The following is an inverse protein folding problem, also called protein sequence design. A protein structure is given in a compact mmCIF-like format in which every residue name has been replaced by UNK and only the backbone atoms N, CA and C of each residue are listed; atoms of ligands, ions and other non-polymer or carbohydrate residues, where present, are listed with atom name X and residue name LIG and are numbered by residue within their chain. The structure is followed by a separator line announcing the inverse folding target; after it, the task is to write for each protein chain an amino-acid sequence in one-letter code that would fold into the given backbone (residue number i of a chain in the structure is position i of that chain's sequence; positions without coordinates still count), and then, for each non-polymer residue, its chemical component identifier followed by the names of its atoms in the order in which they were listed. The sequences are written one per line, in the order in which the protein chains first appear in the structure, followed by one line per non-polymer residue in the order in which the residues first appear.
data_IF_928113598946
#
_entry.id   IF_928113598946
#
_cell.length_a   1.000
_cell.length_b   1.000
_cell.length_c   1.000
_cell.angle_alpha   90.00
_cell.angle_beta   90.00
_cell.angle_gamma   90.00
#
_symmetry.space_group_name_H-M   'P 1'
#
loop_
_entity.id
_entity.type
_entity.pdbx_description
1 polymer ?
#
# COMPACT_ATOMS: atom_id res chain seq x y z
N UNK A 1 10.90 34.14 -47.20
CA UNK A 1 10.46 35.37 -47.12
C UNK A 1 9.32 35.72 -45.93
N UNK A 2 9.77 35.81 -45.16
CA UNK A 2 10.14 36.79 -43.60
C UNK A 2 10.41 36.24 -42.55
N UNK A 3 11.11 36.92 -41.87
CA UNK A 3 12.05 36.70 -40.54
C UNK A 3 11.01 37.32 -40.03
N UNK A 4 10.78 36.79 -38.38
CA UNK A 4 10.13 37.80 -37.50
C UNK A 4 11.17 37.26 -36.26
N UNK A 5 11.96 38.19 -35.89
CA UNK A 5 12.79 38.37 -35.13
C UNK A 5 12.11 38.44 -33.65
N UNK A 6 12.07 38.05 -32.75
CA UNK A 6 11.87 38.36 -31.23
C UNK A 6 12.79 38.28 -30.48
N UNK A 7 13.35 39.24 -30.05
CA UNK A 7 14.24 39.53 -28.97
C UNK A 7 13.42 39.81 -27.61
N UNK A 8 14.33 38.50 -26.87
CA UNK A 8 13.65 38.61 -25.26
C UNK A 8 14.56 39.14 -25.00
N UNK A 9 14.03 40.48 -24.22
CA UNK A 9 15.14 41.05 -23.30
C UNK A 9 14.61 40.70 -22.25
N UNK A 10 16.13 39.97 -21.53
CA UNK A 10 16.59 39.23 -19.85
C UNK A 10 16.51 40.77 -19.25
N UNK A 11 15.51 41.01 -18.85
CA UNK A 11 15.60 41.37 -17.16
C UNK A 11 16.56 41.37 -16.04
N UNK A 12 17.37 41.68 -16.08
CA UNK A 12 18.50 41.15 -14.93
C UNK A 12 18.02 41.51 -13.58
N UNK A 13 17.12 41.22 -13.09
CA UNK A 13 16.79 41.91 -11.53
C UNK A 13 17.82 41.69 -11.11
N UNK A 14 18.79 42.41 -10.75
CA UNK A 14 19.71 42.59 -9.62
C UNK A 14 19.35 43.11 -8.65
N UNK A 15 18.47 42.09 -7.89
CA UNK A 15 18.62 42.15 -6.28
C UNK A 15 19.91 42.43 -5.49
N UNK A 16 20.00 43.89 -5.38
CA UNK A 16 20.63 44.01 -3.99
C UNK A 16 20.34 43.60 -2.46
N UNK A 17 21.25 42.59 -2.48
CA UNK A 17 20.72 42.09 -1.41
C UNK A 17 21.56 43.04 -0.10
N UNK A 18 20.94 43.94 0.26
CA UNK A 18 21.19 44.33 1.45
C UNK A 18 20.93 43.30 2.39
N UNK A 19 22.44 43.19 3.52
CA UNK A 19 22.36 42.46 4.27
C UNK A 19 22.03 43.09 5.18
N UNK A 20 21.31 42.73 6.26
CA UNK A 20 19.98 42.90 7.35
C UNK A 20 20.61 41.76 8.34
N UNK A 21 21.19 41.74 8.92
CA UNK A 21 21.35 40.59 9.99
C UNK A 21 20.48 40.36 11.19
N UNK A 22 19.11 41.61 10.81
CA UNK A 22 18.55 41.02 11.71
C UNK A 22 16.81 40.09 11.54
N UNK A 23 17.10 40.35 9.91
CA UNK A 23 16.26 39.39 9.28
C UNK A 23 16.67 37.42 9.25
N UNK A 24 17.52 37.45 8.90
CA UNK A 24 18.04 35.97 9.52
C UNK A 24 17.64 35.34 11.11
N UNK A 25 17.48 35.97 11.90
CA UNK A 25 16.69 35.11 12.90
C UNK A 25 15.77 35.09 13.23
N UNK A 26 15.08 35.56 12.07
CA UNK A 26 13.44 35.39 12.47
C UNK A 26 13.22 33.71 11.41
N UNK A 27 14.09 33.65 9.91
CA UNK A 27 13.98 32.63 9.25
C UNK A 27 14.28 31.36 10.12
N UNK A 28 15.24 31.18 10.56
CA UNK A 28 15.19 30.01 12.08
C UNK A 28 14.37 29.40 12.37
N UNK A 29 13.86 29.78 13.46
CA UNK A 29 12.61 29.51 14.00
C UNK A 29 11.45 29.35 13.06
N UNK A 30 10.82 29.47 11.97
CA UNK A 30 9.87 28.93 11.42
C UNK A 30 10.22 28.25 10.16
N UNK A 31 11.46 28.03 9.95
CA UNK A 31 12.16 26.66 9.35
C UNK A 31 11.91 25.52 10.23
N UNK A 32 12.42 25.60 11.62
CA UNK A 32 12.07 24.92 12.84
C UNK A 32 10.54 24.16 13.08
N UNK A 33 9.74 24.98 12.97
CA UNK A 33 8.26 24.61 13.41
C UNK A 33 7.54 24.19 12.15
N UNK A 34 8.00 24.28 10.88
CA UNK A 34 7.86 23.84 9.71
C UNK A 34 8.04 22.07 9.93
N UNK A 35 9.36 21.85 10.51
CA UNK A 35 10.01 20.35 10.53
C UNK A 35 9.41 19.59 11.82
N UNK A 36 8.49 20.51 12.62
CA UNK A 36 7.97 19.90 13.68
C UNK A 36 6.12 19.40 13.31
N UNK A 37 5.55 20.09 11.88
CA UNK A 37 4.40 20.23 11.56
C UNK A 37 4.76 18.43 10.85
N UNK A 38 5.76 17.97 10.18
CA UNK A 38 6.38 16.66 9.60
C UNK A 38 5.94 15.48 10.32
N UNK A 39 5.67 15.42 11.70
CA UNK A 39 6.00 14.39 12.91
C UNK A 39 4.65 13.80 13.31
N UNK A 40 3.95 14.15 12.64
CA UNK A 40 2.41 14.23 12.98
C UNK A 40 1.37 13.01 11.75
N UNK A 41 2.19 12.21 11.37
CA UNK A 41 0.97 11.11 10.86
C UNK A 41 1.34 9.42 11.35
N UNK A 42 1.29 9.54 12.22
CA UNK A 42 1.80 8.09 13.14
C UNK A 42 0.83 7.39 12.80
N UNK A 43 -0.41 7.17 12.24
CA UNK A 43 -1.53 6.12 11.69
C UNK A 43 -1.17 6.32 10.64
N UNK A 44 -1.43 4.76 9.95
CA UNK A 44 -1.66 4.72 8.78
C UNK A 44 -2.76 4.92 7.55
N UNK A 45 -2.09 5.45 6.72
CA UNK A 45 -3.47 5.86 6.01
C UNK A 45 -3.95 4.70 4.92
N UNK A 46 -4.99 4.98 3.96
CA UNK A 46 -5.66 4.10 3.35
C UNK A 46 -4.66 3.71 1.98
N UNK A 47 -3.90 4.35 1.81
CA UNK A 47 -2.58 3.77 0.75
C UNK A 47 -1.46 2.95 1.29
N UNK A 48 -1.26 3.66 2.86
CA UNK A 48 -0.56 2.68 3.49
C UNK A 48 -1.69 1.00 3.66
N UNK A 49 -2.92 1.33 3.78
CA UNK A 49 -3.55 -0.01 4.37
C UNK A 49 -3.72 -1.04 2.91
N UNK A 50 -3.97 -0.27 1.83
CA UNK A 50 -3.67 -0.85 0.73
C UNK A 50 -2.12 -1.70 -0.23
N UNK A 51 -1.96 -0.91 0.39
CA UNK A 51 -0.49 -1.99 0.70
C UNK A 51 -0.03 -2.74 1.30
N UNK A 52 0.03 -2.67 2.44
CA UNK A 52 -0.04 -3.99 3.41
C UNK A 52 -0.84 -4.78 3.07
N UNK A 53 -2.61 -5.01 2.50
CA UNK A 53 -2.88 -6.53 1.91
C UNK A 53 -2.72 -6.62 0.47
N UNK A 54 -2.23 -5.71 -0.08
CA UNK A 54 -1.43 -6.04 -1.29
C UNK A 54 -0.18 -7.21 -1.11
N UNK A 55 0.57 -7.01 0.03
CA UNK A 55 1.68 -7.80 0.65
C UNK A 55 1.09 -8.93 1.19
N UNK A 56 -0.11 -8.85 1.61
CA UNK A 56 -0.94 -10.33 2.05
C UNK A 56 -0.99 -10.71 0.96
N UNK A 57 -1.59 -10.63 0.10
CA UNK A 57 -2.12 -11.14 -1.44
C UNK A 57 -0.49 -11.95 -1.99
N UNK A 58 0.14 -10.82 -1.70
CA UNK A 58 1.21 -11.25 -2.47
C UNK A 58 2.26 -12.34 -1.26
N UNK A 59 1.87 -12.48 -0.21
CA UNK A 59 2.27 -13.82 0.55
C UNK A 59 1.61 -14.58 0.44
N UNK A 60 0.44 -14.93 0.47
CA UNK A 60 -0.48 -16.08 0.02
C UNK A 60 -0.27 -16.17 -1.42
N UNK A 61 0.20 -15.92 -2.16
CA UNK A 61 0.51 -15.92 -3.91
C UNK A 61 -0.52 -15.71 -4.72
N UNK A 62 -1.70 -14.92 -4.09
CA UNK A 62 -2.66 -14.51 -5.01
C UNK A 62 -2.59 -13.49 -5.72
N UNK A 63 -1.60 -12.50 -5.47
CA UNK A 63 -1.31 -11.07 -6.39
C UNK A 63 -1.19 -11.04 -7.71
N UNK A 64 -1.00 -12.69 -8.23
CA UNK A 64 -1.34 -12.64 -9.71
C UNK A 64 -3.24 -12.66 -9.88
N UNK A 65 -3.95 -12.71 -9.11
CA UNK A 65 -5.47 -13.26 -9.55
C UNK A 65 -6.09 -12.00 -8.66
N UNK A 66 -5.33 -11.32 -7.79
CA UNK A 66 -6.10 -10.14 -7.25
C UNK A 66 -5.12 -9.02 -6.85
N UNK A 67 -5.95 -7.80 -7.15
CA UNK A 67 -5.39 -6.40 -6.61
C UNK A 67 -6.43 -5.80 -5.80
N UNK A 68 -5.88 -5.25 -4.30
CA UNK A 68 -6.44 -4.39 -3.98
C UNK A 68 -6.65 -3.15 -4.60
N UNK A 69 -7.64 -2.85 -5.01
CA UNK A 69 -7.86 -1.08 -5.84
C UNK A 69 -8.45 0.10 -4.78
N UNK A 70 -9.48 -0.50 -4.03
CA UNK A 70 -9.93 0.92 -3.25
C UNK A 70 -9.65 0.35 -2.08
N UNK A 71 -9.75 1.29 -0.73
CA UNK A 71 -9.77 1.14 0.82
C UNK A 71 -10.40 2.02 1.62
N UNK A 72 -11.47 1.59 1.87
CA UNK A 72 -12.25 2.98 3.16
C UNK A 72 -11.79 2.40 4.69
N UNK A 73 -11.44 3.32 5.36
CA UNK A 73 -11.35 3.17 6.58
C UNK A 73 -12.64 3.58 7.81
N UNK A 74 -12.87 2.66 8.15
CA UNK A 74 -14.36 2.66 9.11
C UNK A 74 -14.25 3.24 10.31
N UNK A 75 -13.33 2.59 10.69
CA UNK A 75 -13.44 2.79 12.39
C UNK A 75 -11.12 2.34 12.94
N UNK A 76 -11.14 3.08 13.55
CA UNK A 76 -9.92 3.00 13.99
C UNK A 76 -9.85 2.88 15.19
N UNK A 77 -8.97 1.83 15.92
CA UNK A 77 -9.27 1.46 17.41
C UNK A 77 -7.62 1.29 17.51
N UNK A 78 -6.82 2.39 18.21
CA UNK A 78 -5.29 2.26 18.68
C UNK A 78 -5.29 1.58 19.72
N UNK A 79 -4.02 0.59 19.72
CA UNK A 79 -4.25 -0.79 21.05
C UNK A 79 -3.05 -0.16 22.05
N UNK A 80 -1.92 0.27 20.93
CA UNK A 80 -0.46 0.60 21.90
C UNK A 80 0.36 1.44 21.00
N UNK A 81 1.30 2.16 21.26
CA UNK A 81 2.26 3.08 20.38
C UNK A 81 2.66 2.18 19.01
N UNK A 82 2.76 0.97 18.75
CA UNK A 82 2.97 0.08 17.64
C UNK A 82 2.04 -1.15 17.22
N UNK A 83 0.62 -1.03 17.34
CA UNK A 83 -0.32 -1.70 17.55
C UNK A 83 -1.84 -1.02 16.83
N UNK A 84 -2.38 -1.18 16.03
CA UNK A 84 -3.46 -0.79 15.95
C UNK A 84 -4.51 -1.48 14.82
N UNK A 85 -5.28 -1.64 15.39
CA UNK A 85 -7.24 -2.10 14.89
C UNK A 85 -7.91 -1.25 14.20
N UNK A 86 -8.17 -1.96 12.50
CA UNK A 86 -8.91 -0.93 11.55
C UNK A 86 -10.08 -1.77 10.99
N UNK A 87 -11.06 -1.23 11.28
CA UNK A 87 -12.46 -2.06 10.70
C UNK A 87 -11.92 -1.49 8.80
N UNK A 88 -11.72 -2.22 8.44
CA UNK A 88 -11.57 -1.55 6.50
C UNK A 88 -12.78 -2.56 6.04
N UNK A 89 -13.16 -1.38 4.74
CA UNK A 89 -14.12 -1.98 3.65
C UNK A 89 -13.16 -1.53 2.61
N UNK A 90 -12.89 -2.77 1.67
CA UNK A 90 -12.07 -2.92 0.65
C UNK A 90 -12.32 -3.51 -0.52
N UNK A 91 -12.14 -2.98 -2.25
CA UNK A 91 -12.23 -3.52 -3.00
C UNK A 91 -11.45 -4.37 -3.58
N UNK A 92 -11.14 -5.85 -3.90
CA UNK A 92 -10.30 -6.72 -4.65
C UNK A 92 -10.58 -6.66 -5.96
N UNK A 93 -9.84 -6.47 -6.68
CA UNK A 93 -10.31 -6.66 -8.28
C UNK A 93 -9.65 -8.21 -8.99
N UNK A 94 -10.20 -8.31 -10.32
CA UNK A 94 -9.79 -9.55 -10.27
C UNK A 94 -8.99 -9.53 -11.38
N UNK A 95 -6.96 -9.96 -11.63
CA UNK A 95 -6.24 -10.00 -12.91
C UNK A 95 -6.44 -10.50 -13.75
N UNK A 96 -7.06 -11.55 -13.21
CA UNK A 96 -7.29 -13.01 -14.43
C UNK A 96 -8.58 -13.48 -14.03
N UNK A 97 -9.04 -14.23 -15.26
CA UNK A 97 -9.97 -15.79 -15.39
C UNK A 97 -9.44 -16.36 -14.65
N UNK A 98 -10.26 -17.33 -13.10
CA UNK A 98 -9.99 -17.77 -11.72
C UNK A 98 -9.98 -19.73 -12.95
N UNK A 99 -10.49 -19.71 -13.49
CA UNK A 99 -10.66 -21.17 -14.31
C UNK A 99 -9.15 -21.19 -15.37
N UNK A 100 -8.84 -20.03 -16.34
CA UNK A 100 -7.52 -19.69 -16.96
C UNK A 100 -6.72 -20.06 -16.20
N UNK A 101 -6.27 -19.31 -14.86
CA UNK A 101 -5.41 -19.70 -14.27
C UNK A 101 -5.43 -20.44 -13.53
N UNK A 102 -6.24 -21.39 -13.24
CA UNK A 102 -6.54 -22.68 -12.25
C UNK A 102 -5.87 -23.47 -13.53
N UNK A 103 -6.02 -23.33 -15.00
CA UNK A 103 -5.57 -24.31 -16.21
C UNK A 103 -3.54 -24.29 -15.72
N UNK A 104 -3.93 -23.02 -15.88
CA UNK A 104 -2.21 -22.09 -16.21
C UNK A 104 -0.95 -22.57 -15.10
N UNK A 105 -1.86 -22.72 -13.74
CA UNK A 105 -0.78 -23.59 -12.37
C UNK A 105 -0.98 -25.06 -12.88
N UNK A 106 -1.89 -25.32 -12.85
CA UNK A 106 -1.63 -27.11 -13.20
C UNK A 106 -1.22 -28.24 -14.56
N UNK A 107 -0.44 -26.89 -15.36
CA UNK A 107 0.00 -27.24 -16.29
C UNK A 107 1.61 -26.42 -16.16
N UNK A 108 1.94 -25.65 -15.11
CA UNK A 108 3.28 -25.56 -15.15
C UNK A 108 4.46 -26.81 -14.81
N UNK A 109 5.03 -27.57 -15.46
CA UNK A 109 6.17 -28.04 -14.82
C UNK A 109 7.20 -27.28 -14.46
N UNK A 110 7.64 -26.07 -14.82
CA UNK A 110 8.54 -25.67 -13.95
C UNK A 110 8.55 -25.32 -12.67
N UNK A 111 7.39 -25.90 -11.54
CA UNK A 111 6.48 -25.27 -10.49
C UNK A 111 7.13 -26.41 -9.53
N UNK A 112 7.77 -26.59 -8.75
CA UNK A 112 7.47 -27.64 -7.60
C UNK A 112 6.37 -28.52 -7.71
N UNK A 113 6.56 -29.97 -7.51
CA UNK A 113 4.86 -30.18 -7.36
C UNK A 113 4.23 -30.17 -6.20
N UNK A 114 5.06 -29.90 -4.83
CA UNK A 114 4.13 -29.91 -3.64
C UNK A 114 4.14 -28.27 -3.92
N UNK A 115 4.45 -27.34 -4.43
CA UNK A 115 3.70 -25.79 -5.03
C UNK A 115 3.06 -25.69 -5.42
N UNK A 116 2.90 -26.47 -6.49
CA UNK A 116 1.85 -26.65 -7.37
C UNK A 116 0.54 -27.27 -7.04
N UNK A 117 1.00 -28.66 -6.15
CA UNK A 117 -0.29 -28.70 -5.58
C UNK A 117 -1.22 -27.95 -4.38
N UNK A 118 0.09 -27.10 -3.29
CA UNK A 118 -0.70 -25.96 -2.60
C UNK A 118 -1.59 -25.18 -3.43
N UNK A 119 -1.00 -24.70 -4.51
CA UNK A 119 -1.62 -23.26 -5.22
C UNK A 119 -3.09 -24.04 -5.40
N UNK A 120 -2.97 -25.36 -5.90
CA UNK A 120 -4.36 -26.10 -6.57
C UNK A 120 -5.40 -26.16 -5.65
N UNK A 121 -5.16 -26.38 -4.26
CA UNK A 121 -5.74 -26.26 -2.83
C UNK A 121 -5.99 -24.62 -2.41
N UNK A 122 -5.43 -23.64 -2.35
CA UNK A 122 -5.75 -22.31 -2.46
C UNK A 122 -6.35 -21.16 -3.53
N UNK A 123 -6.67 -22.25 -4.72
CA UNK A 123 -7.72 -21.75 -5.70
C UNK A 123 -8.56 -22.27 -5.85
N UNK A 124 -8.43 -23.70 -5.18
CA UNK A 124 -9.77 -24.60 -5.03
C UNK A 124 -11.08 -23.65 -3.49
N UNK A 125 -10.26 -23.12 -2.69
CA UNK A 125 -10.51 -22.11 -1.62
C UNK A 125 -10.94 -20.80 -2.18
N UNK A 126 -10.04 -20.11 -2.95
CA UNK A 126 -10.92 -19.30 -3.89
C UNK A 126 -12.02 -19.18 -4.38
N UNK A 127 -12.27 -20.79 -5.50
CA UNK A 127 -13.34 -21.22 -5.99
C UNK A 127 -14.65 -21.04 -5.08
N UNK A 128 -14.61 -21.36 -4.05
CA UNK A 128 -15.56 -21.85 -2.94
C UNK A 128 -15.94 -20.63 -2.30
N UNK A 129 -15.06 -19.05 -1.97
CA UNK A 129 -15.28 -18.22 -1.43
C UNK A 129 -15.58 -16.89 -2.38
N UNK A 130 -15.28 -16.99 -3.52
CA UNK A 130 -15.33 -15.77 -4.41
C UNK A 130 -16.71 -16.68 -5.98
N UNK A 131 -17.05 -18.00 -5.89
CA UNK A 131 -17.26 -18.64 -6.86
C UNK A 131 -16.58 -18.58 -8.28
N UNK A 132 -17.22 -18.43 -9.53
CA UNK A 132 -16.11 -18.58 -10.81
C UNK A 132 -16.31 -17.30 -11.04
N UNK A 133 -14.81 -16.92 -11.73
CA UNK A 133 -14.72 -15.26 -11.44
C UNK A 133 -13.87 -14.79 -13.03
N UNK A 134 -14.40 -13.64 -13.82
CA UNK A 134 -13.59 -13.30 -15.00
C UNK A 134 -12.55 -12.15 -14.63
N UNK A 135 -11.44 -11.82 -15.13
CA UNK A 135 -10.81 -10.51 -15.31
C UNK A 135 -11.59 -9.30 -15.22
N UNK A 136 -11.15 -8.65 -13.92
CA UNK A 136 -11.81 -7.00 -13.77
C UNK A 136 -13.58 -7.30 -12.96
N UNK A 137 -13.39 -8.54 -12.65
CA UNK A 137 -14.34 -8.02 -11.60
C UNK A 137 -14.24 -8.04 -9.85
N UNK A 138 -15.07 -7.21 -9.61
CA UNK A 138 -14.95 -6.95 -8.22
C UNK A 138 -15.68 -7.31 -7.19
N UNK A 139 -14.88 -7.41 -6.06
CA UNK A 139 -14.74 -7.93 -4.83
C UNK A 139 -15.31 -6.78 -3.74
N UNK A 140 -16.03 -6.97 -3.13
CA UNK A 140 -15.96 -5.88 -1.95
C UNK A 140 -15.79 -6.63 -0.92
N UNK A 141 -14.95 -6.27 0.11
CA UNK A 141 -14.78 -7.22 1.66
C UNK A 141 -14.15 -6.26 2.27
N UNK A 142 -15.39 -6.46 3.74
CA UNK A 142 -15.30 -5.62 5.37
C UNK A 142 -14.26 -6.62 6.23
N UNK A 143 -13.65 -6.45 6.89
CA UNK A 143 -13.07 -7.24 7.80
C UNK A 143 -12.23 -6.12 9.01
N UNK A 144 -11.88 -6.30 10.17
CA UNK A 144 -11.30 -5.93 11.32
C UNK A 144 -9.82 -6.46 11.05
N UNK A 145 -8.63 -5.49 10.74
CA UNK A 145 -7.67 -5.75 10.10
C UNK A 145 -6.70 -5.10 11.60
N UNK A 146 -5.60 -6.25 12.18
CA UNK A 146 -4.39 -5.26 13.15
C UNK A 146 -3.57 -5.23 12.22
N UNK A 147 -3.20 -4.11 12.01
CA UNK A 147 -1.68 -3.59 11.94
C UNK A 147 -0.86 -3.40 12.58
N UNK A 148 0.37 -3.74 12.60
CA UNK A 148 1.68 -3.61 13.64
C UNK A 148 2.88 -2.64 12.66
N UNK A 149 3.22 -1.81 13.78
CA UNK A 149 4.29 -1.22 13.18
C UNK A 149 6.00 -1.71 12.91
N UNK A 150 6.37 -1.89 12.06
CA UNK A 150 7.84 -2.51 12.19
C UNK A 150 8.63 -1.41 11.57
N UNK A 151 10.22 -0.99 10.98
CA UNK A 151 10.97 -0.74 10.72
C UNK A 151 10.71 -0.24 9.24
N UNK A 152 10.15 -1.07 8.86
CA UNK A 152 10.15 -0.92 7.00
C UNK A 152 8.52 -0.31 7.24
N UNK A 153 7.79 0.02 7.94
CA UNK A 153 6.45 0.63 7.96
C UNK A 153 5.41 -0.15 8.58
N UNK A 154 3.91 0.31 8.00
CA UNK A 154 3.19 -0.46 8.45
C UNK A 154 2.46 -1.99 7.78
N UNK A 155 2.41 -2.47 8.63
CA UNK A 155 2.07 -4.29 7.69
C UNK A 155 0.65 -4.94 8.83
N UNK A 156 0.08 -5.82 7.81
CA UNK A 156 -0.75 -6.32 8.66
C UNK A 156 -0.32 -7.72 9.44
N UNK A 157 -0.56 -7.56 10.55
CA UNK A 157 -0.38 -8.21 11.98
C UNK A 157 -0.83 -9.74 11.51
N UNK A 158 0.63 -10.75 11.81
CA UNK A 158 -0.18 -11.91 11.80
C UNK A 158 -0.62 -12.69 12.49
N UNK A 159 -1.70 -13.36 13.03
CA UNK A 159 -2.51 -14.19 13.72
C UNK A 159 -0.98 -14.94 14.69
N UNK A 160 -0.75 -14.46 16.20
CA UNK A 160 0.40 -15.37 16.54
C UNK A 160 -0.17 -16.73 16.75
N UNK A 161 1.08 -17.97 16.19
CA UNK A 161 0.95 -18.89 16.31
C UNK A 161 0.96 -19.32 17.66
N UNK A 162 -0.11 -19.94 18.45
CA UNK A 162 -0.10 -20.17 19.69
C UNK A 162 1.29 -21.06 20.09
N UNK A 163 2.32 -20.53 20.88
CA UNK A 163 3.69 -21.40 20.74
C UNK A 163 3.26 -22.31 22.10
N UNK A 164 3.22 -23.69 21.53
CA UNK A 164 2.62 -24.58 22.42
C UNK A 164 3.59 -24.47 23.73
N UNK A 165 2.68 -25.15 24.42
CA UNK A 165 3.06 -24.49 26.28
C UNK A 165 5.04 -25.85 25.73
N UNK A 166 6.09 -25.23 26.39
CA UNK A 166 7.29 -25.91 26.20
C UNK A 166 6.59 -27.12 26.80
N UNK A 167 7.29 -28.22 26.75
CA UNK A 167 7.32 -29.83 27.00
C UNK A 167 8.42 -29.64 27.19
#
# INVERSE_FOLDING_TARGET
MVEFVARNAINTLTIKNKDDPMRAFYLAPALLLLALLAACSDTPDDGVIRDALNQELKQAHLDELFQVTDVETAGRYPEDDDHVALDVRYTMEAQRDLSEYSKAVKRDEERDAMDRFAMVMALAAVRVEFGNFEEGDNFEQERRLMLERTEEGWRVAQPETPTGPDS
#
